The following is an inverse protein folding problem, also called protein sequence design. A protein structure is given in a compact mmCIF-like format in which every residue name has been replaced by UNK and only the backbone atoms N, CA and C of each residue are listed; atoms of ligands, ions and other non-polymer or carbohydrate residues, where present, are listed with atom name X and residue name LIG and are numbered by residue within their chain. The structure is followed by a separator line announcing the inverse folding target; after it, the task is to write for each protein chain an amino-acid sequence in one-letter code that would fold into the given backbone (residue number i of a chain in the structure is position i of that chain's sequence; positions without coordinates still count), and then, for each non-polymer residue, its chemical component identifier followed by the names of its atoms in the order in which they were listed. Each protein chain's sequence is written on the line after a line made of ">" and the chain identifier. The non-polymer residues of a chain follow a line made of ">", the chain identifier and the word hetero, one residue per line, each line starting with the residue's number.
data_IF_296418068425
#
_entry.id   IF_296418068425
#
_cell.length_a   1.000
_cell.length_b   1.000
_cell.length_c   1.000
_cell.angle_alpha   90.00
_cell.angle_beta   90.00
_cell.angle_gamma   90.00
#
_symmetry.space_group_name_H-M   'P 1'
#
loop_
_entity.id
_entity.type
_entity.pdbx_description
1 polymer ?
#
# COMPACT_ATOMS: atom_id res chain seq x y z
N UNK A 1 -25.97 -25.62 -7.41
CA UNK A 1 -26.60 -24.42 -7.76
C UNK A 1 -25.36 -23.31 -7.81
N UNK A 2 -23.95 -22.98 -7.61
CA UNK A 2 -23.31 -22.43 -8.59
C UNK A 2 -22.75 -22.40 -9.37
N UNK A 3 -22.67 -23.53 -10.31
CA UNK A 3 -22.74 -23.86 -11.64
C UNK A 3 -23.43 -23.34 -12.25
N UNK A 4 -24.85 -24.03 -11.95
CA UNK A 4 -25.93 -23.55 -12.67
C UNK A 4 -25.71 -21.81 -12.88
N UNK A 5 -26.07 -21.03 -11.78
CA UNK A 5 -25.84 -19.76 -11.52
C UNK A 5 -24.87 -19.40 -12.52
N UNK A 6 -23.21 -19.92 -12.30
CA UNK A 6 -22.25 -19.14 -13.32
C UNK A 6 -22.64 -19.62 -15.27
N UNK A 7 -23.56 -20.11 -14.85
CA UNK A 7 -23.99 -20.70 -16.45
C UNK A 7 -24.96 -19.59 -17.08
N UNK A 8 -25.77 -19.40 -16.42
CA UNK A 8 -26.83 -18.89 -16.23
C UNK A 8 -26.17 -17.24 -16.29
N UNK A 9 -25.44 -16.70 -15.90
CA UNK A 9 -24.93 -15.00 -15.71
C UNK A 9 -24.15 -15.35 -17.29
N UNK A 10 -23.19 -16.12 -17.51
CA UNK A 10 -22.41 -16.62 -18.58
C UNK A 10 -23.49 -16.48 -20.20
N UNK A 11 -24.71 -16.93 -20.09
CA UNK A 11 -25.46 -17.24 -20.98
C UNK A 11 -26.00 -15.73 -21.36
N UNK A 12 -26.98 -15.44 -20.38
CA UNK A 12 -27.53 -14.00 -20.42
C UNK A 12 -26.22 -12.71 -20.59
N UNK A 13 -25.22 -12.79 -20.41
CA UNK A 13 -24.11 -12.01 -20.55
C UNK A 13 -23.55 -11.84 -21.65
N UNK A 14 -23.51 -12.78 -22.82
CA UNK A 14 -23.10 -13.26 -24.24
C UNK A 14 -23.66 -12.01 -24.95
N UNK A 15 -24.76 -11.63 -25.29
CA UNK A 15 -24.85 -11.11 -25.97
C UNK A 15 -24.40 -9.04 -25.50
N UNK A 16 -24.20 -9.64 -24.44
CA UNK A 16 -23.62 -7.33 -23.99
C UNK A 16 -22.07 -7.90 -23.97
N UNK A 17 -21.29 -9.15 -24.74
CA UNK A 17 -19.69 -9.28 -24.65
C UNK A 17 -19.41 -9.70 -23.62
N UNK A 18 -20.30 -10.16 -22.33
CA UNK A 18 -19.58 -10.38 -21.12
C UNK A 18 -18.18 -11.35 -20.97
N UNK A 19 -17.52 -10.93 -20.22
CA UNK A 19 -15.60 -11.58 -19.81
C UNK A 19 -15.76 -11.95 -18.79
N UNK A 20 -15.22 -13.32 -18.40
CA UNK A 20 -14.60 -13.51 -16.81
C UNK A 20 -13.58 -12.69 -17.26
N UNK A 21 -13.10 -12.75 -16.05
CA UNK A 21 -11.68 -11.93 -15.07
C UNK A 21 -11.85 -12.19 -13.35
N UNK A 22 -10.91 -12.34 -13.31
CA UNK A 22 -10.15 -12.62 -11.97
C UNK A 22 -9.55 -11.58 -10.97
N UNK A 23 -9.39 -11.96 -9.96
CA UNK A 23 -8.90 -10.59 -9.37
C UNK A 23 -7.14 -10.38 -9.86
N UNK A 24 -6.64 -9.31 -10.01
CA UNK A 24 -5.40 -9.12 -10.72
C UNK A 24 -4.83 -8.49 -9.65
N UNK A 25 -3.37 -8.97 -9.33
CA UNK A 25 -2.13 -8.74 -8.30
C UNK A 25 -2.02 -7.08 -8.77
N UNK A 26 -2.19 -7.36 -10.34
CA UNK A 26 -1.31 -5.88 -10.92
C UNK A 26 -1.91 -4.49 -10.54
N UNK A 27 -3.46 -4.80 -10.99
CA UNK A 27 -4.32 -4.24 -11.30
C UNK A 27 -5.00 -3.33 -9.27
N UNK A 28 -4.57 -4.38 -7.91
CA UNK A 28 -5.07 -3.69 -6.65
C UNK A 28 -4.06 -2.68 -6.11
N UNK A 29 -2.93 -3.31 -6.81
CA UNK A 29 -1.38 -2.40 -6.72
C UNK A 29 -1.36 -1.71 -7.26
N UNK A 30 -0.92 -1.08 -8.39
CA UNK A 30 -1.37 -0.02 -9.63
C UNK A 30 -2.94 1.02 -8.84
N UNK A 31 -4.16 0.78 -8.04
CA UNK A 31 -5.30 1.33 -7.54
C UNK A 31 -4.28 1.62 -6.31
N UNK A 32 -3.95 1.14 -5.22
CA UNK A 32 -3.29 1.13 -3.98
C UNK A 32 -3.89 0.29 -3.06
N UNK A 33 -4.89 -0.90 -3.51
CA UNK A 33 -5.89 -1.45 -2.55
C UNK A 33 -5.14 -2.26 -1.60
N UNK A 34 -4.95 -2.51 -0.37
CA UNK A 34 -4.06 -3.47 0.11
C UNK A 34 -5.05 -4.57 0.44
N UNK A 35 -3.88 -5.58 0.52
CA UNK A 35 -3.90 -6.48 1.07
C UNK A 35 -4.19 -7.45 2.68
N UNK A 36 -5.49 -7.97 2.98
CA UNK A 36 -4.78 -7.86 4.66
C UNK A 36 -4.21 -9.31 4.85
N UNK A 37 -3.11 -9.31 5.59
CA UNK A 37 -2.21 -10.18 5.71
C UNK A 37 -0.78 -10.43 4.72
N UNK A 38 -0.90 -8.98 3.93
CA UNK A 38 0.35 -9.05 2.59
C UNK A 38 0.80 -7.60 2.91
N UNK A 39 -0.46 -6.67 2.67
CA UNK A 39 0.30 -5.28 3.31
C UNK A 39 -0.57 -4.84 4.60
N UNK A 40 -1.16 -5.48 5.32
CA UNK A 40 -1.66 -4.53 6.52
C UNK A 40 -2.01 -6.02 6.96
N UNK A 41 -2.14 -6.27 8.51
CA UNK A 41 -2.45 -7.08 9.58
C UNK A 41 -3.54 -6.45 10.95
N UNK A 42 -3.49 -6.87 12.32
CA UNK A 42 -3.75 -6.67 13.41
C UNK A 42 -2.68 -5.56 13.83
N UNK A 43 -1.11 -6.06 13.73
CA UNK A 43 -0.56 -4.79 13.87
C UNK A 43 -0.17 -3.57 13.70
N UNK A 44 -0.86 -3.56 12.17
CA UNK A 44 -0.61 -1.89 11.44
C UNK A 44 -1.96 -1.42 12.25
N UNK A 45 -1.71 0.52 12.49
CA UNK A 45 -3.26 1.03 12.43
C UNK A 45 -3.57 1.58 11.12
N UNK A 46 -4.78 2.57 10.87
CA UNK A 46 -5.15 2.92 10.02
C UNK A 46 -4.04 3.99 8.87
N UNK A 47 -3.81 4.61 10.19
CA UNK A 47 -2.71 5.83 9.92
C UNK A 47 -1.14 5.72 9.19
N UNK A 48 -0.78 4.80 9.75
CA UNK A 48 0.43 4.10 9.24
C UNK A 48 0.37 3.29 7.81
N UNK A 49 -0.92 2.79 7.28
CA UNK A 49 -2.20 2.14 6.37
C UNK A 49 -2.13 3.03 5.09
N UNK A 50 -2.37 4.49 5.25
CA UNK A 50 -2.74 5.33 4.53
C UNK A 50 -4.21 5.88 4.92
N UNK A 51 -4.85 4.87 5.84
CA UNK A 51 -6.42 4.59 5.62
C UNK A 51 -6.86 5.72 6.84
N UNK A 52 -6.40 6.58 6.89
CA UNK A 52 -6.53 7.59 8.02
C UNK A 52 -7.65 8.47 7.43
N UNK A 53 -8.44 8.82 6.35
CA UNK A 53 -9.54 9.07 5.75
C UNK A 53 -10.74 8.48 6.52
N UNK A 54 -10.42 7.12 6.28
CA UNK A 54 -11.64 6.00 6.48
C UNK A 54 -12.31 6.25 8.11
N UNK A 55 -11.17 6.69 8.79
CA UNK A 55 -11.41 6.64 10.41
C UNK A 55 -12.05 8.11 10.83
N UNK A 56 -13.15 7.56 11.12
CA UNK A 56 -14.53 9.25 12.02
C UNK A 56 -14.13 9.16 12.88
N UNK A 57 -12.75 10.38 13.13
CA UNK A 57 -12.79 11.11 14.15
C UNK A 57 -13.00 12.27 14.42
N UNK A 58 -13.63 12.39 15.09
CA UNK A 58 -14.89 13.93 15.70
C UNK A 58 -14.80 14.97 14.91
N UNK A 59 -16.41 15.30 14.18
CA UNK A 59 -16.85 16.13 14.18
C UNK A 59 -17.11 16.81 12.75
N UNK A 60 -16.53 16.69 11.49
CA UNK A 60 -16.90 17.76 10.57
C UNK A 60 -16.90 16.49 9.06
N UNK A 61 -17.63 16.59 8.52
CA UNK A 61 -17.87 15.71 7.12
C UNK A 61 -18.85 14.74 7.10
N UNK A 62 -19.61 14.34 6.31
CA UNK A 62 -21.00 13.30 5.99
C UNK A 62 -20.73 11.95 6.78
N UNK A 63 -19.35 11.69 6.90
CA UNK A 63 -18.85 10.39 7.40
C UNK A 63 -18.81 10.59 8.66
N UNK A 64 -18.96 11.84 9.41
CA UNK A 64 -18.98 12.30 10.86
C UNK A 64 -20.03 11.53 11.87
N UNK A 65 -19.71 10.04 11.80
CA UNK A 65 -20.70 9.78 12.49
C UNK A 65 -20.22 9.92 14.64
N UNK A 66 -21.48 10.42 15.27
CA UNK A 66 -21.10 10.26 16.60
C UNK A 66 -20.55 9.00 17.26
N UNK A 67 -20.90 7.77 16.66
CA UNK A 67 -20.93 6.37 16.74
C UNK A 67 -19.28 6.52 17.41
N UNK A 68 -19.78 5.65 19.06
CA UNK A 68 -18.60 5.01 20.08
C UNK A 68 -18.14 3.94 19.15
N UNK A 69 -17.32 3.82 19.02
CA UNK A 69 -16.43 2.14 18.51
C UNK A 69 -14.87 1.82 19.25
N UNK A 70 -14.50 1.05 19.32
CA UNK A 70 -13.77 0.09 20.09
C UNK A 70 -12.36 0.86 19.53
N UNK A 71 -11.42 1.39 20.21
CA UNK A 71 -10.07 1.97 19.58
C UNK A 71 -10.54 3.36 19.03
N UNK A 72 -11.27 4.13 19.41
CA UNK A 72 -11.68 5.36 18.58
C UNK A 72 -10.76 6.08 19.64
N UNK A 73 -10.92 5.99 21.38
CA UNK A 73 -9.72 7.28 21.91
C UNK A 73 -8.35 6.90 21.38
N UNK A 74 -8.00 6.19 21.40
CA UNK A 74 -6.96 5.33 20.88
C UNK A 74 -5.95 6.33 19.40
N UNK A 75 -6.92 6.04 18.59
CA UNK A 75 -6.76 6.88 17.00
C UNK A 75 -6.44 8.46 17.39
N UNK A 76 -7.75 8.83 18.09
CA UNK A 76 -7.78 10.41 18.90
C UNK A 76 -6.19 10.96 19.16
N UNK A 77 -5.82 9.92 19.93
CA UNK A 77 -5.12 10.40 20.65
C UNK A 77 -3.89 10.25 19.99
N UNK A 78 -3.83 9.27 19.05
CA UNK A 78 -2.52 9.30 17.94
C UNK A 78 -2.46 10.01 16.95
N UNK A 79 -3.83 10.83 16.49
CA UNK A 79 -4.04 12.32 15.28
C UNK A 79 -3.58 13.42 16.05
N UNK A 80 -3.72 13.27 17.57
CA UNK A 80 -2.66 14.45 18.23
C UNK A 80 -1.31 14.40 18.40
N UNK A 81 -0.89 13.07 18.56
CA UNK A 81 0.41 13.27 18.29
C UNK A 81 1.35 13.75 17.07
N UNK A 82 0.70 12.84 16.10
CA UNK A 82 0.89 13.28 14.99
C UNK A 82 0.59 14.94 14.36
N UNK A 83 -0.42 15.51 14.92
CA UNK A 83 -0.37 17.04 14.87
C UNK A 83 0.67 17.46 15.69
N UNK A 84 0.96 17.41 16.87
CA UNK A 84 2.46 18.02 17.54
C UNK A 84 3.43 17.45 16.58
N UNK A 85 3.71 16.46 15.39
CA UNK A 85 5.06 16.71 15.33
C UNK A 85 5.42 15.10 15.38
N UNK A 86 4.98 14.39 16.68
CA UNK A 86 5.67 13.67 17.42
C UNK A 86 5.41 12.27 15.88
N UNK A 87 5.79 11.10 16.54
CA UNK A 87 6.01 9.99 15.70
C UNK A 87 5.24 8.47 16.37
N UNK A 88 3.92 8.38 16.52
CA UNK A 88 3.69 7.02 16.93
C UNK A 88 3.71 5.96 17.02
N UNK A 89 4.53 5.80 15.63
CA UNK A 89 4.62 4.59 14.61
C UNK A 89 5.88 4.69 14.17
N UNK A 90 6.97 3.82 13.78
CA UNK A 90 7.99 3.71 13.37
C UNK A 90 7.97 3.55 11.83
N UNK A 91 7.12 2.82 11.08
CA UNK A 91 7.08 2.64 9.35
C UNK A 91 5.68 3.46 9.42
N UNK A 92 5.85 3.81 8.13
CA UNK A 92 4.72 4.26 6.91
C UNK A 92 4.69 3.80 5.64
N UNK A 93 3.76 2.86 5.27
CA UNK A 93 3.10 2.64 3.77
C UNK A 93 3.55 3.64 2.94
N UNK A 94 4.17 3.52 1.72
CA UNK A 94 4.34 3.96 0.31
C UNK A 94 4.56 3.56 -0.36
N UNK A 95 4.09 4.32 -1.79
CA UNK A 95 4.64 3.34 -2.82
C UNK A 95 5.76 3.65 -3.51
N UNK A 96 6.37 2.43 -3.83
CA UNK A 96 7.89 2.69 -4.56
C UNK A 96 8.07 2.72 -5.68
N UNK A 97 8.46 3.36 -7.03
CA UNK A 97 9.20 2.72 -8.29
C UNK A 97 10.15 2.38 -7.85
N UNK A 98 10.85 0.89 -8.64
CA UNK A 98 11.40 0.04 -8.32
C UNK A 98 12.63 0.09 -9.76
N UNK A 99 13.78 0.39 -9.84
CA UNK A 99 14.63 0.09 -11.05
C UNK A 99 14.47 -1.98 -11.02
N UNK A 100 15.49 -2.61 -12.32
CA UNK A 100 15.29 -4.01 -12.52
C UNK A 100 14.46 -4.50 -13.16
N UNK A 101 14.79 -5.55 -13.27
CA UNK A 101 13.87 -6.84 -14.73
C UNK A 101 12.23 -6.75 -14.09
N UNK A 102 11.37 -6.75 -15.25
CA UNK A 102 9.95 -6.72 -15.10
C UNK A 102 9.54 -7.90 -13.68
N UNK A 103 8.78 -7.25 -12.51
CA UNK A 103 8.20 -8.39 -11.97
C UNK A 103 6.75 -8.73 -11.72
N UNK A 104 6.34 -9.85 -12.25
CA UNK A 104 5.28 -10.78 -12.89
C UNK A 104 4.54 -12.05 -12.40
N UNK A 105 5.39 -11.88 -11.38
CA UNK A 105 4.98 -13.02 -10.49
C UNK A 105 4.73 -12.28 -8.76
N UNK A 106 3.74 -13.06 -8.20
CA UNK A 106 3.22 -13.33 -7.05
C UNK A 106 4.76 -13.46 -6.03
N UNK A 107 4.70 -12.49 -5.53
CA UNK A 107 6.00 -12.04 -4.10
C UNK A 107 5.41 -12.92 -2.84
N UNK A 108 5.40 -14.01 -2.18
CA UNK A 108 4.60 -14.20 -0.73
C UNK A 108 5.51 -13.40 0.24
N UNK A 109 7.07 -13.28 -0.30
CA UNK A 109 8.23 -12.85 1.02
C UNK A 109 8.11 -11.21 0.76
N UNK A 110 8.58 -10.65 2.00
CA UNK A 110 8.69 -9.13 1.96
C UNK A 110 10.21 -9.66 1.64
N UNK A 111 10.26 -8.55 1.04
CA UNK A 111 11.97 -8.14 0.28
C UNK A 111 12.27 -6.50 1.24
N UNK A 112 13.60 -6.94 1.74
CA UNK A 112 14.03 -5.74 2.58
C UNK A 112 14.55 -4.64 1.65
N UNK A 113 14.36 -3.70 2.56
CA UNK A 113 14.89 -2.03 2.49
C UNK A 113 15.64 -1.80 3.52
N UNK A 114 16.77 -1.09 2.78
CA UNK A 114 18.29 -0.52 3.38
C UNK A 114 18.29 0.87 2.74
N UNK A 115 18.64 1.78 3.37
CA UNK A 115 19.26 3.12 3.17
C UNK A 115 20.26 2.77 1.97
N UNK A 116 20.45 4.00 1.28
CA UNK A 116 21.31 4.23 -0.27
C UNK A 116 22.59 3.91 0.41
N UNK A 117 23.12 4.11 1.42
CA UNK A 117 24.67 3.38 1.54
C UNK A 117 24.50 2.32 2.01
N UNK A 118 23.51 1.30 2.29
CA UNK A 118 23.67 0.20 2.70
C UNK A 118 23.12 -0.03 4.31
N UNK A 119 23.92 -1.26 4.72
CA UNK A 119 23.56 -0.84 6.08
C UNK A 119 22.35 -2.16 6.33
N UNK A 120 21.85 -2.32 7.82
CA UNK A 120 20.93 -2.80 8.17
C UNK A 120 19.65 -2.30 7.40
N UNK A 121 18.81 -3.51 7.63
CA UNK A 121 16.97 -3.18 6.63
C UNK A 121 16.27 -2.92 7.59
N UNK A 122 15.77 -1.14 7.10
CA UNK A 122 15.39 -0.03 7.59
C UNK A 122 13.71 -0.82 7.40
N UNK A 123 13.12 -0.85 6.62
CA UNK A 123 11.90 -1.50 5.67
C UNK A 123 11.49 -2.26 5.16
N UNK A 124 10.37 -2.88 4.81
CA UNK A 124 10.43 -3.58 3.86
C UNK A 124 8.90 -3.62 2.79
N UNK A 125 9.20 -4.01 1.59
CA UNK A 125 8.38 -4.48 0.36
C UNK A 125 7.10 -5.33 0.90
N UNK A 126 5.94 -4.98 0.31
CA UNK A 126 4.87 -6.31 0.59
C UNK A 126 4.54 -6.56 -0.69
N UNK A 127 4.47 -5.37 -1.83
CA UNK A 127 3.28 -5.99 -2.91
C UNK A 127 3.86 -5.00 -4.40
N UNK A 128 5.15 -6.24 -4.72
CA UNK A 128 5.53 -5.43 -5.51
C UNK A 128 5.09 -6.29 -7.15
N UNK A 129 5.11 -5.19 -8.37
CA UNK A 129 4.46 -5.90 -9.79
C UNK A 129 5.35 -4.95 -10.67
N UNK A 130 4.74 -5.05 -12.23
CA UNK A 130 5.66 -4.56 -13.23
C UNK A 130 4.43 -3.75 -13.85
N UNK A 131 4.46 -2.40 -13.81
CA UNK A 131 3.34 -1.26 -14.54
C UNK A 131 3.40 -1.29 -15.87
N UNK A 132 2.69 -2.28 -16.77
CA UNK A 132 3.27 -2.02 -18.04
C UNK A 132 3.01 -0.46 -19.12
N UNK A 133 2.15 -0.03 -18.30
CA UNK A 133 2.35 1.24 -18.96
C UNK A 133 3.22 2.43 -19.06
N UNK A 134 3.96 2.26 -17.86
CA UNK A 134 4.96 3.13 -16.86
C UNK A 134 6.62 2.34 -17.74
N UNK A 135 6.37 1.25 -17.77
CA UNK A 135 7.43 0.30 -18.34
C UNK A 135 8.45 0.41 -16.95
N UNK A 136 7.62 0.15 -15.78
CA UNK A 136 8.61 0.18 -14.85
C UNK A 136 7.80 -0.90 -13.47
N UNK A 137 8.75 -1.60 -12.37
CA UNK A 137 8.26 -2.16 -11.34
C UNK A 137 7.42 -0.99 -10.55
N UNK A 138 7.02 -1.05 -10.35
CA UNK A 138 6.19 -0.65 -8.88
C UNK A 138 5.77 -1.00 -7.19
N UNK A 139 5.56 -0.64 -6.30
CA UNK A 139 5.64 -1.70 -5.18
C UNK A 139 4.90 -1.20 -4.03
N UNK A 140 3.89 -1.40 -3.03
CA UNK A 140 3.75 -1.22 -1.95
C UNK A 140 4.76 -1.33 -0.85
N UNK A 141 4.98 -0.86 0.58
CA UNK A 141 5.89 -1.27 1.40
C UNK A 141 5.98 -0.16 2.54
N UNK A 142 6.83 -0.61 3.32
CA UNK A 142 7.25 0.13 4.61
C UNK A 142 8.63 0.79 4.57
N UNK A 143 8.43 2.06 5.08
CA UNK A 143 9.81 2.78 5.27
C UNK A 143 9.94 3.73 6.62
N UNK A 144 10.77 4.23 6.78
CA UNK A 144 11.02 4.82 8.50
C UNK A 144 9.60 5.79 7.98
N UNK A 145 8.83 6.44 8.74
CA UNK A 145 7.85 7.64 9.01
C UNK A 145 8.86 8.50 9.68
N UNK A 146 8.85 9.79 9.11
CA UNK A 146 9.58 11.31 8.98
C UNK A 146 9.08 12.18 9.47
N UNK A 147 7.72 12.08 9.80
CA UNK A 147 6.72 13.16 10.50
C UNK A 147 6.15 13.65 9.20
N UNK A 148 6.07 13.71 8.13
CA UNK A 148 5.30 14.40 6.91
C UNK A 148 3.90 14.11 6.99
N UNK A 149 2.99 15.03 6.45
CA UNK A 149 1.57 15.29 6.68
C UNK A 149 0.99 15.76 5.41
N UNK A 150 0.51 15.32 4.59
CA UNK A 150 -0.63 16.24 3.99
C UNK A 150 -1.21 17.08 4.01
N UNK A 151 -2.50 17.97 3.34
CA UNK A 151 -2.86 19.05 3.25
C UNK A 151 -4.04 18.85 4.19
N UNK A 152 -4.63 17.85 4.52
CA UNK A 152 -5.65 17.54 5.20
C UNK A 152 -5.33 16.57 6.40
N UNK A 153 -3.42 16.84 6.78
CA UNK A 153 -3.05 16.00 8.35
C UNK A 153 -3.39 14.81 8.13
N UNK A 154 -3.40 14.52 7.53
CA UNK A 154 -2.79 12.69 7.36
C UNK A 154 -1.51 12.12 7.39
N UNK A 155 -0.80 11.03 7.93
CA UNK A 155 0.22 10.98 7.72
C UNK A 155 0.95 10.67 5.88
N UNK A 156 1.74 10.68 5.73
CA UNK A 156 2.52 10.61 3.72
C UNK A 156 3.85 10.01 4.52
N UNK A 157 4.19 9.54 2.99
CA UNK A 157 5.81 9.05 3.00
C UNK A 157 6.44 10.39 2.67
N UNK A 158 8.13 10.34 2.37
CA UNK A 158 8.87 11.35 1.97
C UNK A 158 8.95 11.18 0.42
N UNK A 159 7.88 11.79 -0.44
CA UNK A 159 8.13 11.76 -1.83
C UNK A 159 9.22 12.00 -2.31
N UNK A 160 10.53 11.39 -3.03
CA UNK A 160 11.05 11.60 -4.11
C UNK A 160 12.90 10.97 -3.56
N UNK A 161 12.26 10.34 -2.00
CA UNK A 161 13.42 9.65 -1.32
C UNK A 161 13.44 8.31 -1.82
N UNK A 162 15.16 8.18 -1.81
CA UNK A 162 15.52 6.92 -2.35
C UNK A 162 16.09 5.77 -1.55
N UNK A 163 15.93 4.94 -1.76
CA UNK A 163 15.85 3.78 -1.32
C UNK A 163 17.02 2.47 -1.97
N UNK A 164 17.45 1.65 -1.09
CA UNK A 164 18.13 0.37 -1.77
C UNK A 164 16.97 -0.79 -1.62
N UNK A 165 16.39 -1.73 -2.35
CA UNK A 165 15.62 -2.67 -2.36
C UNK A 165 16.44 -4.36 -2.66
N UNK A 166 16.26 -5.30 -1.59
CA UNK A 166 16.83 -6.18 -1.88
C UNK A 166 16.07 -7.07 -2.70
N UNK A 167 15.98 -7.06 -3.83
CA UNK A 167 15.75 -8.43 -4.74
C UNK A 167 15.71 -9.91 -4.65
N UNK A 168 15.32 -10.88 -4.96
CA UNK A 168 15.63 -11.84 -5.15
C UNK A 168 16.41 -11.88 -6.38
N UNK A 169 16.99 -12.94 -5.88
CA UNK A 169 18.61 -13.31 -7.14
C UNK A 169 18.00 -13.37 -8.83
N UNK A 170 16.72 -13.92 -9.04
CA UNK A 170 16.10 -13.82 -10.16
C UNK A 170 15.80 -12.66 -10.79
N UNK A 171 15.40 -11.85 -9.80
CA UNK A 171 15.66 -10.49 -10.38
C UNK A 171 16.95 -9.17 -10.65
N UNK A 172 17.53 -9.70 -9.74
CA UNK A 172 18.92 -8.99 -9.24
C UNK A 172 19.95 -9.62 -8.35
N UNK A 173 20.87 -9.67 -8.67
CA UNK A 173 22.23 -10.08 -7.84
C UNK A 173 22.45 -9.10 -6.86
N UNK A 174 22.17 -7.95 -6.98
CA UNK A 174 22.72 -6.36 -5.87
C UNK A 174 21.40 -5.89 -5.70
N UNK A 175 21.04 -5.03 -4.45
CA UNK A 175 20.37 -4.23 -4.82
C UNK A 175 19.70 -3.59 -5.17
N UNK A 176 18.77 -3.04 -5.81
CA UNK A 176 18.14 -2.05 -6.54
C UNK A 176 17.82 -0.81 -6.06
N UNK A 177 17.84 0.56 -6.66
CA UNK A 177 17.15 1.38 -6.10
C UNK A 177 15.76 1.89 -6.39
N UNK A 178 14.78 1.97 -5.52
CA UNK A 178 13.81 2.34 -5.46
C UNK A 178 13.71 3.72 -4.94
N UNK A 179 12.76 4.64 -5.29
CA UNK A 179 12.25 5.93 -5.28
C UNK A 179 11.04 5.79 -4.60
N UNK A 180 10.36 6.81 -3.53
CA UNK A 180 8.88 6.84 -2.91
C UNK A 180 8.27 7.11 -3.85
N UNK A 181 7.37 7.46 -4.13
CA UNK A 181 6.01 7.72 -5.23
C UNK A 181 4.53 7.61 -4.09
N UNK A 182 3.58 8.47 -4.65
CA UNK A 182 2.06 8.75 -4.11
C UNK A 182 1.59 7.05 -4.51
N UNK A 183 0.39 6.77 -3.88
CA UNK A 183 -0.29 5.98 -3.82
C UNK A 183 -1.67 6.62 -4.25
N UNK A 184 -2.29 6.00 -5.23
CA UNK A 184 -2.15 5.17 -6.26
C UNK A 184 -1.14 5.73 -7.12
N UNK A 185 -0.54 4.68 -8.03
CA UNK A 185 0.43 5.04 -8.82
C UNK A 185 -0.13 5.13 -10.42
N UNK A 186 -1.19 6.06 -10.48
CA UNK A 186 -1.34 7.21 -11.72
C UNK A 186 -0.07 7.60 -12.41
#
# INVERSE_FOLDING_TARGET
>A
YAEDMWNAVLAAGKKHKLMVIAPAHHRRIQAGILSWGQDMDQEHNPFQCNLGYQVSLSGKGEWNKKADYVGKEALEKMKEQLKNGEKPYKLQLVGLELKGKPIEEYAPDFWLISNTNGGKPIGYITSPWYHPEKGKNIAMGYVPYEGNLNDRGFPIGNFGKKYKVHLPKKYSSKPVSAVVVPIPFT
#
